data_IF_041387052894
#
_entry.id   IF_041387052894
#
_cell.length_a   1.000
_cell.length_b   1.000
_cell.length_c   1.000
_cell.angle_alpha   90.00
_cell.angle_beta   90.00
_cell.angle_gamma   90.00
#
_symmetry.space_group_name_H-M   'P 1'
#
loop_
_entity.id
_entity.type
_entity.pdbx_description
1 polymer ?
#
# COMPACT_ATOMS: atom_id res chain seq x y z
N UNK A 1 -7.98 -43.81 -27.30
CA UNK A 1 -8.55 -42.88 -27.04
C UNK A 1 -7.73 -41.13 -26.25
N UNK A 2 -6.46 -41.65 -25.37
CA UNK A 2 -5.58 -40.88 -24.62
C UNK A 2 -5.48 -39.62 -25.43
N UNK A 3 -5.16 -39.62 -26.31
CA UNK A 3 -4.18 -38.28 -27.36
C UNK A 3 -5.61 -37.07 -27.30
N UNK A 4 -6.57 -37.32 -27.79
CA UNK A 4 -7.51 -36.82 -28.19
C UNK A 4 -7.73 -35.96 -26.78
N UNK A 5 -7.68 -35.83 -25.89
CA UNK A 5 -7.82 -34.97 -24.48
C UNK A 5 -6.52 -33.94 -24.02
N UNK A 6 -5.39 -34.56 -25.02
CA UNK A 6 -4.14 -33.32 -24.61
C UNK A 6 -4.31 -32.33 -25.36
N UNK A 7 -4.22 -32.71 -26.96
CA UNK A 7 -4.68 -31.53 -27.75
C UNK A 7 -5.84 -30.57 -27.42
N UNK A 8 -6.60 -30.89 -26.86
CA UNK A 8 -7.72 -29.62 -26.67
C UNK A 8 -7.24 -28.92 -25.54
N UNK A 9 -6.66 -29.75 -24.12
CA UNK A 9 -6.13 -28.89 -23.69
C UNK A 9 -4.84 -27.85 -23.82
N UNK A 10 -4.17 -28.12 -24.64
CA UNK A 10 -3.16 -27.16 -25.09
C UNK A 10 -3.95 -25.96 -25.78
N UNK A 11 -4.98 -26.12 -27.25
CA UNK A 11 -5.32 -25.14 -27.34
C UNK A 11 -6.26 -24.32 -26.97
N UNK A 12 -6.78 -24.79 -25.55
CA UNK A 12 -7.31 -23.84 -24.92
C UNK A 12 -6.69 -23.11 -23.97
N UNK A 13 -5.44 -23.43 -23.50
CA UNK A 13 -4.41 -22.94 -23.17
C UNK A 13 -3.61 -21.69 -24.22
N UNK A 14 -3.46 -21.93 -25.49
CA UNK A 14 -3.09 -21.24 -26.21
C UNK A 14 -4.51 -19.84 -26.69
N UNK A 15 -5.47 -20.65 -26.13
CA UNK A 15 -6.61 -19.18 -26.33
C UNK A 15 -6.26 -18.34 -25.19
N UNK A 16 -6.70 -19.03 -23.64
CA UNK A 16 -6.13 -17.93 -23.00
C UNK A 16 -4.99 -17.26 -23.05
N UNK A 17 -3.98 -17.51 -23.16
CA UNK A 17 -2.29 -16.66 -23.25
C UNK A 17 -2.40 -15.68 -24.43
N UNK A 18 -3.33 -15.58 -25.69
CA UNK A 18 -3.99 -14.91 -26.62
C UNK A 18 -4.57 -13.53 -26.09
N UNK A 19 -5.61 -13.99 -25.51
CA UNK A 19 -6.78 -13.27 -24.72
C UNK A 19 -6.21 -12.19 -23.47
N UNK A 20 -5.10 -12.70 -22.74
CA UNK A 20 -4.36 -12.39 -21.77
C UNK A 20 -3.21 -11.43 -22.05
N UNK A 21 -2.77 -12.03 -23.24
CA UNK A 21 -1.40 -11.04 -24.14
C UNK A 21 -2.30 -9.68 -25.02
N UNK A 22 -3.60 -9.97 -25.52
CA UNK A 22 -4.56 -8.64 -25.89
C UNK A 22 -4.40 -7.78 -25.20
N UNK A 23 -4.77 -8.39 -23.75
CA UNK A 23 -5.63 -7.11 -22.78
C UNK A 23 -4.41 -6.38 -22.47
N UNK A 24 -3.19 -6.50 -22.39
CA UNK A 24 -1.96 -6.05 -22.16
C UNK A 24 -1.41 -5.17 -23.59
N UNK A 25 -1.04 -6.37 -24.66
CA UNK A 25 -0.83 -5.15 -25.73
C UNK A 25 -1.56 -4.15 -26.16
N UNK A 26 -2.93 -4.25 -26.01
CA UNK A 26 -3.77 -2.76 -26.82
C UNK A 26 -3.23 -1.60 -25.64
N UNK A 27 -2.28 -1.63 -24.74
CA UNK A 27 -1.94 -0.40 -23.81
C UNK A 27 -0.84 0.46 -24.59
N UNK A 28 -0.34 0.25 -25.82
CA UNK A 28 0.87 1.12 -26.42
C UNK A 28 0.83 1.82 -27.37
N UNK A 29 -0.27 1.76 -28.32
CA UNK A 29 -0.40 2.34 -29.59
C UNK A 29 -0.72 3.94 -29.93
N UNK A 30 -1.31 4.43 -28.90
CA UNK A 30 -2.29 5.62 -28.67
C UNK A 30 -1.60 6.95 -27.92
N UNK A 31 -0.26 7.05 -27.16
CA UNK A 31 0.18 7.96 -26.68
C UNK A 31 1.28 9.05 -27.64
N UNK A 32 1.48 8.42 -28.99
CA UNK A 32 2.48 9.22 -29.47
C UNK A 32 2.16 10.72 -30.27
N UNK A 33 0.88 11.02 -29.75
CA UNK A 33 0.26 12.36 -30.96
C UNK A 33 0.20 13.37 -29.99
N UNK A 34 -0.01 13.59 -28.61
CA UNK A 34 -0.13 14.90 -28.17
C UNK A 34 1.31 15.33 -27.01
N UNK A 35 2.10 15.34 -27.30
CA UNK A 35 3.18 16.67 -26.78
C UNK A 35 3.45 17.78 -27.61
N UNK A 36 3.00 18.41 -28.09
CA UNK A 36 3.31 20.52 -28.37
C UNK A 36 2.65 21.02 -27.87
N UNK A 37 3.22 21.57 -27.23
CA UNK A 37 2.25 23.11 -26.29
C UNK A 37 1.72 22.66 -24.97
N UNK A 38 2.30 22.93 -24.06
CA UNK A 38 1.92 23.86 -23.28
C UNK A 38 3.20 24.31 -22.13
N UNK A 39 4.23 24.83 -21.85
CA UNK A 39 5.33 25.38 -20.87
C UNK A 39 4.46 26.68 -21.03
N UNK A 40 4.02 26.95 -19.79
CA UNK A 40 3.51 28.40 -19.41
C UNK A 40 3.42 28.32 -17.74
N UNK A 41 4.32 29.23 -16.77
CA UNK A 41 3.96 29.80 -15.84
C UNK A 41 2.59 30.28 -15.26
N UNK A 42 1.57 29.12 -13.75
CA UNK A 42 0.94 30.13 -13.51
C UNK A 42 0.76 29.21 -12.32
N UNK A 43 1.19 30.47 -11.30
CA UNK A 43 1.13 30.62 -9.61
C UNK A 43 -0.56 31.11 -9.50
N UNK A 44 -1.36 30.19 -8.65
CA UNK A 44 -2.38 31.13 -8.41
C UNK A 44 -2.52 31.55 -6.95
N UNK A 45 -2.66 32.76 -6.01
CA UNK A 45 -2.88 32.87 -5.17
C UNK A 45 -4.11 32.73 -4.47
N UNK A 46 -3.81 32.20 -3.36
CA UNK A 46 -4.93 32.13 -2.28
C UNK A 46 -5.67 32.80 -2.33
N UNK A 47 -6.91 33.00 -2.63
CA UNK A 47 -8.17 33.83 -1.99
C UNK A 47 -9.01 33.24 -1.30
N UNK A 48 -9.22 32.80 0.46
CA UNK A 48 -9.99 32.29 1.04
C UNK A 48 -11.33 33.26 1.35
N UNK A 49 -12.26 32.62 1.10
CA UNK A 49 -13.54 33.09 1.31
C UNK A 49 -14.75 32.34 2.42
N UNK A 50 -14.37 33.05 3.31
CA UNK A 50 -15.80 32.08 4.14
C UNK A 50 -17.16 32.28 3.53
N UNK A 51 -17.52 31.34 3.27
CA UNK A 51 -19.51 31.34 3.67
C UNK A 51 -19.83 30.21 4.04
N UNK A 52 -20.67 30.18 5.30
CA UNK A 52 -21.16 29.10 5.83
C UNK A 52 -22.82 28.83 5.21
N UNK A 53 -22.99 27.38 5.90
CA UNK A 53 -24.31 27.14 5.72
C UNK A 53 -24.81 25.63 6.89
N UNK A 54 -26.00 25.65 7.21
CA UNK A 54 -26.13 24.84 8.38
C UNK A 54 -27.24 24.22 7.64
N UNK A 55 -27.63 22.95 8.54
CA UNK A 55 -28.65 22.25 8.07
C UNK A 55 -28.76 21.75 6.87
N UNK A 56 -29.56 20.29 6.80
CA UNK A 56 -30.12 19.22 7.67
C UNK A 56 -30.20 17.72 6.94
N UNK A 57 -29.68 16.72 7.51
CA UNK A 57 -30.19 15.80 8.08
C UNK A 57 -31.09 15.00 7.83
N UNK A 58 -31.08 13.50 7.87
CA UNK A 58 -32.00 12.02 8.18
C UNK A 58 -32.39 11.42 6.60
N UNK A 59 -32.28 10.30 7.05
CA UNK A 59 -32.41 8.92 6.03
C UNK A 59 -31.61 8.22 5.35
N UNK A 60 -30.96 7.18 5.76
CA UNK A 60 -31.33 6.07 5.43
C UNK A 60 -30.47 4.83 6.11
N UNK A 61 -31.65 4.57 6.91
CA UNK A 61 -30.94 2.95 8.10
C UNK A 61 -32.03 1.47 7.07
N UNK A 62 -30.97 0.84 7.42
CA UNK A 62 -31.52 -0.57 7.65
C UNK A 62 -30.21 -1.46 5.85
N UNK A 63 -29.58 -2.04 6.31
CA UNK A 63 -29.00 -3.18 6.27
C UNK A 63 -28.22 -3.76 6.84
N UNK A 64 -29.12 -5.34 7.43
CA UNK A 64 -28.45 -6.33 8.47
C UNK A 64 -27.70 -7.11 7.76
N UNK A 65 -26.38 -7.12 8.33
CA UNK A 65 -25.54 -8.13 8.19
C UNK A 65 -25.88 -9.92 8.72
N UNK A 66 -25.93 -10.38 7.57
CA UNK A 66 -26.09 -12.11 7.81
C UNK A 66 -24.79 -12.83 8.04
N UNK A 67 -24.88 -12.77 10.00
CA UNK A 67 -24.35 -13.67 10.58
C UNK A 67 -24.84 -14.72 10.80
N UNK A 68 -24.26 -15.81 10.35
CA UNK A 68 -24.42 -17.01 10.37
C UNK A 68 -23.66 -17.56 11.52
N UNK A 69 -24.67 -17.65 12.46
CA UNK A 69 -24.63 -17.95 13.58
C UNK A 69 -24.11 -19.54 14.14
N UNK A 70 -22.86 -19.62 14.60
CA UNK A 70 -21.99 -20.60 15.46
C UNK A 70 -22.97 -20.56 16.98
N UNK A 71 -22.97 -21.22 17.55
CA UNK A 71 -23.54 -21.21 18.83
C UNK A 71 -22.68 -21.07 19.76
N UNK A 72 -22.83 -19.41 20.33
CA UNK A 72 -22.22 -19.03 21.57
C UNK A 72 -22.90 -19.74 22.50
N UNK A 73 -22.12 -20.76 23.03
CA UNK A 73 -22.37 -21.33 24.88
C UNK A 73 -22.04 -20.39 25.50
N UNK A 74 -22.71 -19.70 26.58
CA UNK A 74 -22.37 -19.05 27.75
C UNK A 74 -20.99 -19.80 28.75
N UNK A 75 -20.04 -18.88 28.63
CA UNK A 75 -19.20 -19.39 29.52
C UNK A 75 -17.76 -18.17 29.66
N UNK A 76 -18.58 -16.68 30.00
CA UNK A 76 -17.97 -15.31 29.54
C UNK A 76 -16.83 -15.18 31.00
N UNK A 77 -17.12 -16.13 31.88
CA UNK A 77 -16.30 -16.23 33.45
C UNK A 77 -14.99 -17.17 33.06
N UNK A 78 -14.90 -18.28 32.22
CA UNK A 78 -14.00 -18.90 31.84
C UNK A 78 -13.15 -18.05 30.83
N UNK A 79 -13.91 -17.48 29.63
CA UNK A 79 -13.14 -17.17 28.63
C UNK A 79 -11.67 -16.25 29.02
N UNK A 80 -11.90 -15.48 29.87
CA UNK A 80 -10.49 -14.32 30.39
C UNK A 80 -9.51 -15.13 30.96
N UNK A 81 -9.57 -16.42 31.48
CA UNK A 81 -8.34 -16.98 31.94
C UNK A 81 -7.48 -16.85 31.22
N UNK A 82 -6.27 -16.07 31.68
CA UNK A 82 -4.81 -15.91 30.72
C UNK A 82 -4.89 -14.66 29.75
N UNK A 83 -5.98 -14.19 29.84
CA UNK A 83 -6.64 -12.74 29.04
C UNK A 83 -5.60 -11.78 29.48
N UNK A 84 -4.67 -10.57 28.65
CA UNK A 84 -4.71 -9.58 28.82
C UNK A 84 -5.05 -7.95 28.69
N UNK A 85 -5.17 -7.05 29.26
CA UNK A 85 -5.82 -5.68 28.72
C UNK A 85 -5.16 -5.30 27.83
N UNK A 86 -5.65 -4.38 27.08
CA UNK A 86 -4.46 -3.81 25.95
C UNK A 86 -3.55 -2.98 26.22
N UNK A 87 -3.50 -2.85 27.31
CA UNK A 87 -1.96 -2.14 27.65
C UNK A 87 -0.80 -2.25 28.11
N UNK A 88 -1.08 -3.93 28.36
CA UNK A 88 0.21 -4.91 28.85
C UNK A 88 0.60 -4.93 27.65
N UNK A 89 1.62 -5.98 27.87
CA UNK A 89 3.01 -6.59 26.88
C UNK A 89 2.46 -7.61 25.77
N UNK A 90 1.28 -7.63 25.35
CA UNK A 90 0.76 -8.67 24.68
C UNK A 90 1.34 -8.23 23.06
N UNK A 91 1.12 -9.53 21.81
CA UNK A 91 2.04 -9.41 20.83
C UNK A 91 0.70 -10.22 19.78
N UNK A 92 0.33 -10.74 19.86
CA UNK A 92 -0.90 -11.84 19.12
C UNK A 92 -2.52 -11.41 19.55
N UNK A 93 -2.65 -10.38 19.35
CA UNK A 93 -4.01 -9.62 19.63
C UNK A 93 -5.33 -10.38 19.87
N UNK A 94 -5.65 -11.33 19.03
CA UNK A 94 -6.55 -12.77 18.85
C UNK A 94 -6.44 -14.28 19.70
N UNK A 95 -4.99 -13.76 20.50
CA UNK A 95 -4.57 -15.31 21.53
C UNK A 95 -4.42 -14.37 23.01
N UNK A 96 -3.47 -12.94 23.25
CA UNK A 96 -3.89 -12.49 24.30
C UNK A 96 -4.07 -11.60 24.92
N UNK A 97 -5.86 -10.98 23.92
CA UNK A 97 -6.24 -9.66 24.21
C UNK A 97 -7.63 -10.74 24.61
N UNK A 98 -8.43 -10.06 25.75
CA UNK A 98 -10.06 -10.18 25.65
C UNK A 98 -10.53 -9.53 24.78
N UNK A 99 -11.82 -10.01 24.72
CA UNK A 99 -12.70 -9.56 22.85
C UNK A 99 -12.88 -7.90 23.43
N UNK A 100 -12.63 -7.52 24.35
CA UNK A 100 -13.12 -6.03 24.15
C UNK A 100 -12.01 -5.47 23.82
N UNK A 101 -10.63 -5.48 24.31
CA UNK A 101 -9.52 -4.98 23.64
C UNK A 101 -9.00 -5.52 22.33
N UNK A 102 -10.08 -6.79 21.60
CA UNK A 102 -9.38 -7.05 20.76
C UNK A 102 -10.56 -5.79 19.72
N UNK A 103 -11.62 -5.99 20.23
CA UNK A 103 -12.79 -5.04 19.47
C UNK A 103 -11.97 -3.49 19.36
N UNK A 104 -11.56 -2.94 20.80
CA UNK A 104 -10.71 -1.68 20.68
C UNK A 104 -9.40 -1.71 19.71
N UNK A 105 -8.74 -2.64 19.91
CA UNK A 105 -7.59 -2.71 18.68
C UNK A 105 -8.23 -2.45 17.28
N UNK A 106 -8.60 -3.55 17.34
CA UNK A 106 -9.40 -3.29 15.57
C UNK A 106 -10.20 -1.82 15.17
N UNK A 107 -10.61 -1.34 16.18
CA UNK A 107 -11.29 0.10 15.69
C UNK A 107 -10.00 1.09 15.29
N UNK A 108 -9.25 1.00 16.68
CA UNK A 108 -7.61 1.76 16.78
C UNK A 108 -6.72 1.63 15.20
N UNK A 109 -6.65 0.19 14.88
CA UNK A 109 -6.39 0.01 13.16
C UNK A 109 -6.77 0.26 12.38
N UNK A 110 -8.61 0.84 12.29
CA UNK A 110 -9.16 0.90 11.31
C UNK A 110 -8.94 2.56 10.98
N UNK A 111 -9.16 3.53 12.26
CA UNK A 111 -8.84 4.58 12.32
C UNK A 111 -7.22 5.37 12.07
N UNK A 112 -6.37 4.13 12.11
CA UNK A 112 -5.30 4.47 12.03
C UNK A 112 -5.09 4.48 9.82
N UNK A 113 -5.88 3.40 9.75
CA UNK A 113 -5.73 3.18 8.48
C UNK A 113 -6.39 3.61 7.26
N UNK A 114 -7.47 4.53 7.83
CA UNK A 114 -7.97 6.02 7.17
C UNK A 114 -7.15 7.06 7.80
N UNK A 115 -6.83 7.02 8.67
CA UNK A 115 -5.97 8.70 8.60
C UNK A 115 -4.18 8.60 7.56
N UNK A 116 -3.89 7.72 7.98
CA UNK A 116 -2.97 7.27 6.17
C UNK A 116 -3.40 7.49 4.64
N UNK A 117 -4.93 7.42 4.89
CA UNK A 117 -4.96 6.77 3.60
C UNK A 117 -4.60 5.44 3.06
N UNK A 118 -4.30 4.24 3.81
CA UNK A 118 -4.74 3.12 3.13
C UNK A 118 -5.71 2.53 3.25
N UNK A 119 -6.16 2.61 1.57
CA UNK A 119 -7.48 2.81 1.31
C UNK A 119 -7.62 2.05 -0.10
N UNK A 120 -8.12 0.64 -0.59
CA UNK A 120 -8.49 0.23 -1.75
C UNK A 120 -9.81 0.40 -2.15
N UNK A 121 -9.81 0.61 -3.66
CA UNK A 121 -11.01 0.40 -4.23
C UNK A 121 -11.87 -0.84 -4.52
N UNK A 122 -13.24 -0.74 -4.42
CA UNK A 122 -13.80 -2.25 -4.37
C UNK A 122 -13.04 -2.94 -5.39
N UNK A 123 -12.73 -4.22 -5.53
CA UNK A 123 -12.44 -4.48 -6.57
C UNK A 123 -14.10 -5.57 -7.71
N UNK A 124 -14.06 -5.65 -8.50
CA UNK A 124 -15.02 -6.13 -9.79
C UNK A 124 -15.87 -7.22 -9.04
N UNK A 125 -15.16 -8.22 -8.41
CA UNK A 125 -16.35 -9.22 -7.90
C UNK A 125 -16.57 -8.73 -6.43
N UNK A 126 -16.74 -7.21 -6.03
CA UNK A 126 -17.16 -7.36 -4.40
C UNK A 126 -16.40 -7.23 -3.64
N UNK A 127 -15.32 -8.06 -3.63
CA UNK A 127 -14.09 -8.08 -2.73
C UNK A 127 -13.36 -6.51 -2.49
N UNK A 128 -13.44 -6.06 -0.89
CA UNK A 128 -12.53 -5.02 -0.92
C UNK A 128 -12.95 -4.69 0.50
N UNK A 129 -11.87 -3.76 1.41
CA UNK A 129 -12.24 -3.23 2.75
C UNK A 129 -13.30 -2.74 3.07
N UNK A 130 -14.10 -2.67 4.22
CA UNK A 130 -14.85 -1.59 4.63
C UNK A 130 -14.75 -0.06 4.18
N UNK A 131 -13.43 0.37 4.21
CA UNK A 131 -12.95 1.28 3.54
C UNK A 131 -12.89 1.74 2.16
N UNK A 132 -13.77 0.77 1.40
CA UNK A 132 -13.63 0.95 0.10
C UNK A 132 -14.83 1.94 -0.30
N UNK A 133 -15.84 1.99 0.47
CA UNK A 133 -17.17 2.98 0.98
C UNK A 133 -16.89 4.45 0.65
N UNK A 134 -15.60 4.73 1.20
CA UNK A 134 -15.18 6.48 1.08
C UNK A 134 -14.48 6.57 -0.32
N UNK A 135 -14.37 5.68 -1.09
CA UNK A 135 -13.54 5.81 -2.69
C UNK A 135 -15.14 6.04 -3.19
N UNK A 136 -16.01 5.18 -3.13
CA UNK A 136 -17.13 4.63 -4.14
C UNK A 136 -17.59 5.75 -4.97
N UNK A 137 -17.95 7.00 -3.78
CA UNK A 137 -18.45 8.34 -5.22
C UNK A 137 -17.38 8.59 -5.89
N UNK A 138 -16.18 9.01 -5.48
CA UNK A 138 -15.23 9.02 -6.41
C UNK A 138 -14.73 8.18 -7.73
N UNK A 139 -14.97 7.06 -7.45
CA UNK A 139 -14.85 5.85 -8.75
C UNK A 139 -15.87 5.94 -9.52
N UNK A 140 -17.41 6.11 -9.50
CA UNK A 140 -18.44 6.38 -10.01
C UNK A 140 -18.53 7.73 -10.58
N UNK A 141 -17.73 9.18 -10.31
CA UNK A 141 -18.10 10.23 -10.80
C UNK A 141 -17.20 10.65 -12.02
N UNK A 142 -17.53 11.62 -12.85
CA UNK A 142 -16.76 11.92 -14.48
C UNK A 142 -15.72 12.61 -14.29
N UNK A 143 -14.47 12.37 -15.15
CA UNK A 143 -13.07 12.57 -14.80
C UNK A 143 -13.13 14.39 -14.05
N UNK A 144 -14.16 15.42 -15.01
CA UNK A 144 -14.11 16.96 -14.46
C UNK A 144 -14.71 16.98 -13.10
N UNK A 145 -15.92 16.37 -12.53
CA UNK A 145 -16.38 16.15 -11.05
C UNK A 145 -15.27 15.62 -10.17
N UNK A 146 -14.42 14.38 -10.76
CA UNK A 146 -13.72 14.07 -9.92
C UNK A 146 -12.17 15.55 -9.34
N UNK A 147 -11.59 15.44 -10.70
CA UNK A 147 -10.56 16.80 -10.80
C UNK A 147 -11.62 18.13 -9.76
N UNK A 148 -12.31 18.10 -10.05
CA UNK A 148 -12.61 19.74 -8.91
C UNK A 148 -12.78 19.12 -7.61
N UNK A 149 -13.07 18.00 -7.21
CA UNK A 149 -13.18 17.63 -5.90
C UNK A 149 -11.60 17.39 -5.39
N UNK A 150 -10.17 17.09 -6.20
CA UNK A 150 -9.12 17.17 -6.29
C UNK A 150 -8.55 18.81 -5.97
N UNK A 151 -8.93 19.82 -6.71
CA UNK A 151 -8.75 21.22 -6.64
C UNK A 151 -9.24 21.55 -5.41
N UNK A 152 -10.72 21.05 -4.69
CA UNK A 152 -10.81 21.63 -3.32
C UNK A 152 -10.05 20.44 -2.44
N UNK A 153 -9.00 20.16 -2.40
CA UNK A 153 -8.12 19.46 -1.35
C UNK A 153 -8.87 18.13 -1.09
N UNK A 154 -9.77 17.56 -1.46
CA UNK A 154 -10.20 16.06 -1.19
C UNK A 154 -9.53 15.02 -1.08
N UNK A 155 -8.96 14.47 0.28
CA UNK A 155 -7.94 13.32 -0.26
C UNK A 155 -8.56 11.82 -0.72
N UNK A 156 -9.65 11.75 -0.10
CA UNK A 156 -10.53 10.52 -0.17
C UNK A 156 -10.66 10.78 -2.05
N UNK A 157 -11.13 11.80 -3.13
CA UNK A 157 -11.02 11.79 -4.38
C UNK A 157 -9.64 11.95 -5.14
N UNK A 158 -8.28 12.38 -4.04
CA UNK A 158 -7.11 12.39 -4.58
C UNK A 158 -6.61 10.56 -4.36
N UNK A 159 -7.24 9.97 -3.45
CA UNK A 159 -7.13 8.12 -3.02
C UNK A 159 -7.15 7.35 -4.84
N UNK A 160 -8.89 7.75 -4.93
CA UNK A 160 -9.58 7.70 -5.64
C UNK A 160 -8.74 7.65 -7.22
N UNK A 161 -8.19 8.64 -7.38
CA UNK A 161 -7.61 9.34 -8.56
C UNK A 161 -6.66 8.50 -9.01
N UNK A 162 -6.00 8.05 -7.81
CA UNK A 162 -4.56 7.15 -7.88
C UNK A 162 -4.76 5.70 -8.62
N UNK A 163 -6.14 5.14 -8.75
CA UNK A 163 -6.44 3.65 -8.54
C UNK A 163 -7.89 4.21 -10.41
N UNK A 164 -7.47 5.28 -10.57
CA UNK A 164 -8.51 5.69 -12.32
C UNK A 164 -7.76 5.11 -13.36
N UNK A 165 -7.96 4.74 -14.43
CA UNK A 165 -7.30 4.38 -15.90
C UNK A 165 -7.14 5.62 -16.49
N UNK A 166 -8.28 7.07 -16.61
CA UNK A 166 -8.78 7.63 -17.25
C UNK A 166 -7.38 8.92 -16.18
N UNK A 167 -6.96 8.67 -15.52
CA UNK A 167 -6.16 9.97 -14.83
C UNK A 167 -4.49 9.43 -15.08
N UNK A 168 -4.07 10.94 -15.72
CA UNK A 168 -2.33 10.36 -16.75
C UNK A 168 -1.67 9.98 -15.46
N UNK A 169 -0.94 9.25 -15.90
CA UNK A 169 -0.11 8.43 -14.34
C UNK A 169 1.46 9.90 -13.91
N UNK A 170 1.05 11.03 -14.51
CA UNK A 170 2.33 12.24 -14.30
C UNK A 170 1.53 12.69 -13.14
N UNK A 171 0.07 12.67 -13.36
CA UNK A 171 -0.96 13.70 -12.58
C UNK A 171 -1.05 12.79 -11.25
N UNK A 172 -1.60 11.29 -11.31
CA UNK A 172 -1.27 10.20 -10.23
C UNK A 172 0.20 10.25 -9.56
N UNK A 173 1.29 11.01 -9.96
CA UNK A 173 2.47 11.02 -9.42
C UNK A 173 2.64 12.05 -8.73
N UNK A 174 1.96 13.32 -9.27
CA UNK A 174 1.61 14.72 -8.34
C UNK A 174 0.54 14.45 -7.41
N UNK A 175 -0.18 13.94 -7.46
CA UNK A 175 -0.91 13.98 -6.60
C UNK A 175 -1.16 12.61 -5.26
N UNK A 176 0.15 11.06 -5.47
CA UNK A 176 0.05 10.99 -4.67
C UNK A 176 1.38 11.31 -3.91
N UNK A 177 2.55 12.26 -3.87
CA UNK A 177 3.22 13.00 -3.85
C UNK A 177 2.09 14.34 -2.83
N UNK A 178 1.94 14.74 -3.16
CA UNK A 178 0.67 15.54 -2.86
C UNK A 178 -0.40 14.91 -1.42
N UNK A 179 -0.28 12.91 -1.28
CA UNK A 179 -0.90 12.55 -0.27
C UNK A 179 0.09 12.63 0.49
N UNK A 180 1.28 12.05 0.07
CA UNK A 180 2.44 12.14 1.37
C UNK A 180 2.69 13.15 2.33
N UNK A 181 2.48 14.21 1.26
CA UNK A 181 2.80 15.48 2.09
C UNK A 181 1.46 15.76 3.80
N UNK A 182 0.46 15.29 2.70
CA UNK A 182 -0.50 15.59 3.86
C UNK A 182 -0.80 14.00 5.18
N UNK A 183 0.21 13.26 4.72
CA UNK A 183 0.21 12.47 5.98
C UNK A 183 -0.57 10.93 5.57
N UNK A 184 -1.13 10.60 4.34
CA UNK A 184 -1.64 9.99 3.45
C UNK A 184 -0.74 9.36 2.47
N UNK A 185 -0.08 8.63 3.71
CA UNK A 185 0.87 7.20 3.13
C UNK A 185 0.73 6.03 2.55
N UNK A 186 -0.40 5.39 3.07
CA UNK A 186 -0.26 4.01 2.79
C UNK A 186 -0.63 3.94 1.08
N UNK A 187 -1.45 4.07 0.48
CA UNK A 187 -1.88 4.30 -0.46
C UNK A 187 -0.94 5.04 -2.06
N UNK A 188 -0.22 5.93 -1.32
CA UNK A 188 0.56 6.83 -2.31
C UNK A 188 1.99 6.54 -1.95
N UNK A 189 2.19 5.87 -1.06
CA UNK A 189 4.00 5.21 -1.18
C UNK A 189 3.45 4.20 -1.87
N UNK A 190 2.67 3.07 -1.77
CA UNK A 190 2.43 1.99 -2.79
C UNK A 190 2.80 2.56 -4.07
N UNK A 191 1.79 3.47 -4.58
CA UNK A 191 1.81 3.52 -5.53
C UNK A 191 2.94 4.76 -6.09
N UNK A 192 3.36 5.43 -5.60
CA UNK A 192 5.11 6.12 -6.20
C UNK A 192 5.92 5.37 -6.17
N UNK A 193 6.15 3.84 -5.37
CA UNK A 193 6.78 2.55 -5.79
C UNK A 193 7.20 1.90 -7.09
N UNK A 194 5.91 1.80 -7.01
CA UNK A 194 5.21 1.02 -8.41
C UNK A 194 5.32 1.86 -9.69
N UNK A 195 5.12 3.31 -9.64
CA UNK A 195 5.81 4.36 -10.83
C UNK A 195 7.23 4.36 -11.35
N UNK A 196 7.97 4.63 -10.10
CA UNK A 196 9.15 4.11 -9.97
C UNK A 196 9.99 3.16 -10.37
N UNK A 197 9.20 1.89 -10.14
CA UNK A 197 10.30 0.88 -10.42
C UNK A 197 9.78 0.31 -11.80
N UNK A 198 8.16 0.64 -12.22
CA UNK A 198 7.71 0.69 -13.75
C UNK A 198 8.67 1.28 -14.47
N UNK A 199 9.17 2.42 -14.26
CA UNK A 199 10.30 3.43 -15.03
C UNK A 199 11.21 3.07 -15.20
N UNK A 200 12.47 2.16 -14.07
CA UNK A 200 13.22 1.64 -14.09
C UNK A 200 13.17 0.33 -15.08
N UNK A 201 12.38 -0.47 -15.08
CA UNK A 201 12.32 -1.12 -15.61
C UNK A 201 11.93 -0.92 -17.13
N UNK A 202 10.95 -0.13 -17.96
CA UNK A 202 10.82 0.60 -19.11
C UNK A 202 11.93 0.98 -19.62
N UNK A 203 12.75 1.76 -19.00
CA UNK A 203 14.35 1.92 -19.42
C UNK A 203 15.05 0.78 -19.50
N UNK A 204 15.19 0.04 -18.97
CA UNK A 204 16.13 -1.16 -18.53
C UNK A 204 15.57 -2.12 -20.13
N UNK A 205 14.42 -2.17 -20.18
CA UNK A 205 14.16 -3.06 -21.94
C UNK A 205 14.00 -2.24 -22.67
N UNK A 206 14.29 -0.73 -22.93
CA UNK A 206 14.77 -0.05 -24.23
C UNK A 206 16.64 -0.11 -24.31
N UNK A 207 17.10 0.05 -23.00
CA UNK A 207 18.54 -0.06 -23.51
C UNK A 207 19.03 -1.18 -23.17
N UNK A 208 18.66 -2.03 -22.58
CA UNK A 208 19.37 -3.53 -22.50
C UNK A 208 20.60 -3.63 -21.10
N UNK A 209 20.82 -2.48 -20.68
CA UNK A 209 21.89 -2.22 -19.55
C UNK A 209 21.69 -1.18 -18.66
N UNK A 210 22.25 -1.83 -17.35
CA UNK A 210 21.94 -0.78 -16.16
C UNK A 210 22.75 1.09 -16.19
N UNK A 211 21.71 1.73 -16.31
CA UNK A 211 22.55 2.91 -16.44
C UNK A 211 22.17 4.23 -15.16
N UNK A 212 22.42 5.36 -15.05
CA UNK A 212 22.44 6.35 -13.89
C UNK A 212 20.84 7.03 -13.68
N UNK A 213 19.80 6.81 -14.78
CA UNK A 213 18.25 6.80 -14.84
C UNK A 213 17.68 5.81 -14.12
N UNK A 214 18.14 4.64 -14.75
CA UNK A 214 17.55 3.37 -13.78
C UNK A 214 17.55 3.47 -12.59
N UNK A 215 19.21 3.80 -11.73
CA UNK A 215 19.72 3.55 -10.74
C UNK A 215 18.86 5.11 -9.36
N UNK A 216 18.64 6.20 -10.22
CA UNK A 216 18.04 7.33 -9.78
C UNK A 216 16.32 6.84 -9.62
N UNK A 217 16.27 6.17 -10.54
CA UNK A 217 14.38 5.48 -10.03
C UNK A 217 14.53 4.38 -8.93
N UNK A 218 15.31 3.59 -8.48
CA UNK A 218 15.77 2.15 -8.07
C UNK A 218 15.51 3.07 -6.35
N UNK A 219 16.44 4.21 -6.47
CA UNK A 219 17.03 4.86 -5.41
C UNK A 219 15.63 5.79 -4.48
N UNK A 220 14.81 6.39 -5.74
CA UNK A 220 13.36 6.99 -5.61
C UNK A 220 12.58 6.07 -4.71
N UNK A 221 12.57 4.46 -5.20
CA UNK A 221 11.66 3.71 -4.79
C UNK A 221 11.77 3.24 -3.58
N UNK A 222 13.46 3.05 -3.05
CA UNK A 222 13.92 2.84 -1.65
C UNK A 222 13.83 3.70 -0.78
N UNK A 223 13.96 5.09 -1.45
CA UNK A 223 13.67 5.94 -0.89
C UNK A 223 11.93 6.30 0.02
N UNK A 224 11.03 6.09 -1.18
CA UNK A 224 9.68 5.75 -0.70
C UNK A 224 9.82 4.94 0.23
N UNK A 225 9.99 3.57 0.26
CA UNK A 225 10.22 2.23 1.14
C UNK A 225 10.37 2.80 2.21
N UNK A 226 11.89 3.43 2.42
CA UNK A 226 12.29 3.24 3.70
C UNK A 226 11.77 4.16 4.36
N UNK A 227 10.95 5.61 4.19
CA UNK A 227 9.62 6.53 4.35
C UNK A 227 8.77 6.15 5.35
N UNK A 228 8.23 5.03 4.84
CA UNK A 228 7.56 4.25 5.11
C UNK A 228 7.53 3.76 6.02
N UNK A 229 8.43 2.79 5.69
CA UNK A 229 9.12 1.78 7.17
C UNK A 229 9.78 2.65 8.89
N UNK A 230 9.95 3.98 8.83
CA UNK A 230 10.05 5.32 9.78
C UNK A 230 8.93 5.10 10.34
N UNK A 231 7.86 5.32 9.50
CA UNK A 231 6.42 5.56 9.81
C UNK A 231 5.78 4.30 10.83
N UNK A 232 5.97 3.07 11.02
CA UNK A 232 5.41 2.19 10.74
C UNK A 232 4.30 1.69 10.35
N UNK A 233 4.97 1.98 9.14
CA UNK A 233 3.99 1.46 7.52
C UNK A 233 4.69 0.47 6.66
N UNK A 234 4.46 -0.87 6.88
CA UNK A 234 4.74 -1.75 6.01
C UNK A 234 4.16 -1.78 4.79
N UNK A 235 3.20 -1.15 4.34
CA UNK A 235 2.68 -1.09 2.87
C UNK A 235 3.21 -1.08 1.72
N UNK A 236 4.54 0.24 1.60
CA UNK A 236 5.20 0.50 1.29
C UNK A 236 6.56 -0.61 1.23
N UNK A 237 7.07 -1.09 2.13
CA UNK A 237 8.41 -2.52 2.06
C UNK A 237 7.27 -3.40 1.24
N UNK A 238 5.89 -4.01 1.65
CA UNK A 238 5.54 -4.79 0.94
C UNK A 238 5.20 -5.10 -0.25
N UNK A 239 4.46 -3.57 -0.89
CA UNK A 239 4.84 -2.85 -2.07
C UNK A 239 6.07 -3.22 -3.16
N UNK A 240 6.75 -2.99 -2.17
CA UNK A 240 8.25 -3.22 -2.90
C UNK A 240 9.35 -4.25 -3.00
N UNK A 241 8.66 -4.96 -2.35
CA UNK A 241 8.90 -6.48 -2.11
C UNK A 241 8.13 -7.41 -3.03
N UNK A 242 6.96 -7.20 -2.96
CA UNK A 242 6.44 -8.15 -3.97
C UNK A 242 6.41 -8.05 -5.50
N UNK A 243 6.84 -6.65 -6.00
CA UNK A 243 6.96 -6.50 -6.84
C UNK A 243 8.64 -6.76 -7.35
N UNK A 244 9.63 -6.34 -6.57
CA UNK A 244 11.02 -6.98 -6.85
C UNK A 244 10.77 -8.76 -7.07
N UNK A 245 9.74 -9.48 -6.21
CA UNK A 245 9.74 -10.68 -5.94
C UNK A 245 9.20 -11.22 -7.65
N UNK A 246 8.67 -10.37 -8.14
CA UNK A 246 7.87 -10.97 -9.67
C UNK A 246 8.68 -11.77 -10.52
N UNK A 247 8.11 -12.55 -10.91
CA UNK A 247 8.79 -13.37 -11.78
C UNK A 247 9.00 -12.29 -13.30
N UNK A 248 8.38 -11.94 -13.36
CA UNK A 248 8.83 -10.46 -14.73
C UNK A 248 9.43 -9.31 -14.19
N UNK A 249 9.39 -9.19 -13.51
CA UNK A 249 10.86 -8.14 -12.50
C UNK A 249 12.27 -8.42 -13.09
N UNK A 250 13.35 -7.92 -14.06
CA UNK A 250 14.50 -7.73 -14.44
C UNK A 250 15.30 -8.02 -13.07
N UNK A 251 15.84 -9.64 -13.08
CA UNK A 251 16.68 -9.75 -12.14
C UNK A 251 17.96 -8.26 -11.32
N UNK A 252 18.71 -7.83 -12.93
CA UNK A 252 19.40 -7.14 -13.17
C UNK A 252 18.90 -5.91 -11.99
N UNK A 253 17.32 -5.51 -12.06
CA UNK A 253 17.34 -4.48 -11.57
C UNK A 253 17.04 -4.41 -10.17
N UNK A 254 17.41 -5.54 -9.10
CA UNK A 254 17.47 -5.84 -7.75
C UNK A 254 18.31 -4.93 -7.58
N UNK A 255 18.40 -4.43 -6.26
CA UNK A 255 19.41 -3.29 -5.56
C UNK A 255 20.84 -3.39 -5.47
N UNK A 256 21.08 -5.15 -5.26
CA UNK A 256 22.07 -5.83 -4.92
C UNK A 256 23.13 -5.83 -6.37
N UNK A 257 22.40 -5.87 -7.39
CA UNK A 257 23.27 -5.69 -8.50
C UNK A 257 23.19 -4.58 -9.39
N UNK A 258 21.98 -3.71 -9.44
CA UNK A 258 21.89 -2.01 -9.79
C UNK A 258 22.79 -1.18 -9.50
N UNK A 259 22.58 -1.27 -8.28
CA UNK A 259 23.35 0.00 -7.04
C UNK A 259 24.89 0.00 -7.10
N UNK A 260 25.54 0.80 -7.28
CA UNK A 260 26.99 0.78 -7.12
C UNK A 260 27.57 1.00 -5.88
N UNK A 261 28.75 0.72 -5.44
CA UNK A 261 29.52 0.41 -4.29
C UNK A 261 28.60 1.76 -3.27
N UNK A 262 28.91 2.48 -3.91
CA UNK A 262 28.77 4.02 -3.25
C UNK A 262 27.05 4.07 -2.97
N UNK A 263 26.40 3.35 -1.90
CA UNK A 263 25.42 3.74 -1.92
C UNK A 263 25.04 5.40 -1.83
N UNK A 264 24.01 5.79 -2.42
CA UNK A 264 23.48 7.19 -1.95
C UNK A 264 21.89 7.06 -1.62
N UNK A 265 21.54 6.26 -1.16
CA UNK A 265 20.21 5.63 -0.57
C UNK A 265 20.26 6.77 0.68
N UNK A 266 21.35 7.69 1.50
CA UNK A 266 20.67 8.51 2.95
C UNK A 266 20.20 9.33 1.70
N UNK A 267 21.46 10.17 1.22
CA UNK A 267 20.56 11.14 -0.02
C UNK A 267 19.31 11.20 -0.40
N UNK A 268 18.89 10.68 -0.86
CA UNK A 268 17.52 10.31 -1.51
C UNK A 268 16.46 10.11 -0.17
N UNK A 269 17.00 9.77 0.79
CA UNK A 269 15.79 9.83 1.72
C UNK A 269 15.83 10.91 2.44
N UNK A 270 16.56 11.67 2.84
CA UNK A 270 17.41 12.98 3.08
C UNK A 270 16.10 13.92 2.26
N UNK A 271 16.84 13.84 0.89
CA UNK A 271 16.15 14.83 -0.05
C UNK A 271 14.10 14.35 0.19
N UNK A 272 14.04 13.41 0.29
CA UNK A 272 12.64 13.48 0.29
C UNK A 272 12.41 13.81 1.51
N UNK A 273 12.40 13.52 2.88
CA UNK A 273 12.28 14.19 3.99
C UNK A 273 12.19 16.02 3.75
N UNK A 274 13.81 16.38 3.30
CA UNK A 274 13.05 17.84 3.22
C UNK A 274 12.58 18.12 2.48
N UNK A 275 12.24 17.59 1.37
CA UNK A 275 11.17 18.19 0.43
C UNK A 275 9.33 18.01 0.96
N UNK A 276 9.30 17.10 1.75
CA UNK A 276 7.75 17.18 2.40
C UNK A 276 7.86 17.81 3.42
N UNK A 277 8.50 18.10 4.28
CA UNK A 277 8.68 18.83 5.68
C UNK A 277 8.82 20.36 5.32
N UNK A 278 9.36 21.00 4.06
CA UNK A 278 9.59 21.93 3.46
C UNK A 278 8.00 21.88 2.82
N UNK A 279 7.30 20.83 2.08
CA UNK A 279 5.68 21.25 1.55
C UNK A 279 5.11 21.47 3.13
N UNK A 280 4.76 21.01 4.13
CA UNK A 280 4.33 20.85 5.45
C UNK A 280 4.59 22.14 5.77
N UNK A 281 5.61 22.75 6.24
CA UNK A 281 5.45 23.79 7.03
C UNK A 281 5.13 25.21 5.88
N UNK A 282 4.65 24.89 4.63
CA UNK A 282 4.16 25.83 3.25
C UNK A 282 2.66 25.70 3.50
N UNK A 283 2.53 24.39 3.79
CA UNK A 283 1.01 24.36 3.93
C UNK A 283 0.22 24.38 4.94
N UNK A 284 1.19 24.59 5.81
CA UNK A 284 0.68 24.33 6.81
C UNK A 284 0.20 23.22 7.72
N UNK A 285 1.02 22.22 7.48
CA UNK A 285 0.47 21.05 7.53
C UNK A 285 0.95 20.41 8.81
N UNK A 286 0.18 20.05 10.09
CA UNK A 286 0.75 19.29 11.09
C UNK A 286 0.34 18.14 11.21
N UNK A 287 1.17 17.24 11.25
CA UNK A 287 1.06 15.61 11.18
C UNK A 287 1.85 15.21 12.53
N UNK A 288 1.49 14.27 13.24
CA UNK A 288 1.93 13.80 14.50
C UNK A 288 3.34 13.33 14.15
N UNK A 289 4.36 13.05 15.23
CA UNK A 289 5.27 12.32 15.26
C UNK A 289 5.50 11.01 14.95
N UNK A 290 6.02 10.34 14.59
CA UNK A 290 5.91 8.63 14.27
C UNK A 290 5.78 8.00 15.79
N UNK A 291 6.42 8.72 16.39
CA UNK A 291 6.97 7.95 17.75
C UNK A 291 5.42 8.17 18.64
N UNK A 292 4.65 8.84 18.55
CA UNK A 292 3.37 9.05 18.78
C UNK A 292 2.59 7.79 18.33
N UNK A 293 2.33 7.13 17.61
CA UNK A 293 1.31 6.61 17.38
C UNK A 293 0.91 6.06 18.25
N UNK A 294 -0.19 5.71 17.39
CA UNK A 294 -1.23 4.38 18.39
C UNK A 294 -0.82 3.48 19.00
N UNK A 295 -0.61 2.20 19.78
CA UNK A 295 0.07 0.68 20.30
C UNK A 295 -0.63 0.13 18.94
N UNK A 296 -1.71 0.31 18.73
CA UNK A 296 -1.99 -0.55 16.91
C UNK A 296 -1.16 -0.36 16.22
N UNK A 297 -0.37 0.26 15.78
CA UNK A 297 0.38 0.63 14.87
C UNK A 297 1.38 -0.17 14.64
N UNK A 298 2.38 -0.36 16.17
CA UNK A 298 3.21 -0.65 16.25
C UNK A 298 2.98 -2.61 16.07
N UNK A 299 2.21 -3.11 16.65
CA UNK A 299 1.29 -4.28 16.35
C UNK A 299 1.08 -4.90 15.06
N UNK A 300 0.19 -3.91 14.06
CA UNK A 300 0.31 -4.18 13.03
C UNK A 300 1.23 -4.02 11.94
N UNK A 301 2.59 -3.22 12.23
CA UNK A 301 3.98 -3.64 11.80
C UNK A 301 4.23 -4.44 11.85
N UNK A 302 4.65 -4.92 13.22
CA UNK A 302 5.02 -6.50 13.76
C UNK A 302 4.53 -7.53 13.13
N UNK A 303 3.02 -7.52 13.33
CA UNK A 303 2.26 -8.92 12.78
C UNK A 303 2.07 -8.85 10.32
N UNK A 304 2.35 -7.61 10.19
CA UNK A 304 2.95 -7.46 9.07
C UNK A 304 4.59 -7.98 8.61
N UNK A 305 5.44 -7.45 9.49
CA UNK A 305 6.75 -7.73 9.27
C UNK A 305 7.24 -9.40 9.55
N UNK A 306 6.25 -10.19 10.61
CA UNK A 306 6.09 -11.46 10.68
C UNK A 306 5.72 -12.42 9.38
N UNK A 307 4.57 -11.85 8.88
CA UNK A 307 4.16 -12.20 7.75
C UNK A 307 5.47 -11.92 6.37
N UNK A 308 5.81 -10.85 5.91
CA UNK A 308 7.04 -10.69 5.53
C UNK A 308 7.75 -11.79 5.37
N UNK A 309 8.26 -12.04 6.84
CA UNK A 309 9.82 -12.76 6.75
C UNK A 309 9.17 -14.26 6.64
N UNK A 310 7.81 -14.59 6.59
CA UNK A 310 7.78 -16.21 5.99
C UNK A 310 7.34 -16.28 4.78
N UNK A 311 7.05 -15.12 3.76
CA UNK A 311 6.44 -15.19 2.79
C UNK A 311 7.69 -15.02 1.73
N UNK A 312 8.56 -13.95 2.30
CA UNK A 312 9.53 -13.21 1.22
C UNK A 312 11.02 -13.52 1.87
N UNK A 313 11.34 -14.15 2.61
CA UNK A 313 12.43 -14.07 3.72
C UNK A 313 13.95 -13.85 3.12
N UNK A 314 14.06 -14.32 2.09
CA UNK A 314 15.39 -13.93 0.71
C UNK A 314 14.96 -12.37 0.84
N UNK A 315 13.69 -11.46 -0.51
CA UNK A 315 14.20 -10.12 -0.75
C UNK A 315 13.74 -9.57 0.58
N UNK A 316 13.11 -9.41 1.58
CA UNK A 316 13.04 -9.15 3.12
C UNK A 316 14.67 -8.45 3.51
N UNK A 317 15.81 -9.72 3.49
CA UNK A 317 16.65 -9.64 3.23
C UNK A 317 17.98 -8.68 2.76
N UNK A 318 17.45 -8.94 1.82
CA UNK A 318 17.88 -8.25 0.69
C UNK A 318 17.30 -6.45 0.54
N UNK A 319 16.44 -6.37 1.08
CA UNK A 319 15.96 -5.08 0.96
C UNK A 319 16.89 -4.02 2.64
N UNK A 320 16.84 -5.33 3.49
CA UNK A 320 17.25 -4.98 4.75
C UNK A 320 19.09 -4.45 4.34
N UNK A 321 19.74 -5.07 4.01
CA UNK A 321 21.16 -4.66 3.17
C UNK A 321 21.57 -3.45 2.50
N UNK A 322 20.28 -3.19 2.01
CA UNK A 322 20.54 -1.92 0.93
C UNK A 322 20.23 -0.92 1.86
N UNK A 323 18.86 -0.95 2.98
CA UNK A 323 18.50 0.38 3.77
C UNK A 323 19.78 0.45 4.98
N UNK A 324 19.64 2.06 5.18
CA UNK A 324 20.22 2.41 6.28
C UNK A 324 19.85 1.77 7.48
N UNK A 325 20.79 1.48 8.01
CA UNK A 325 20.99 0.71 9.63
C UNK A 325 20.12 0.87 10.32
N UNK A 326 19.73 2.49 10.60
CA UNK A 326 18.81 2.55 11.60
C UNK A 326 17.06 2.13 10.72
N UNK A 327 16.88 1.76 9.56
CA UNK A 327 15.78 1.21 8.88
C UNK A 327 16.05 -0.03 8.96
N UNK A 328 16.88 -0.20 8.70
CA UNK A 328 17.52 -1.65 7.78
C UNK A 328 16.96 -2.39 9.42
N UNK A 329 17.67 -1.91 10.72
CA UNK A 329 17.29 -2.62 12.24
C UNK A 329 15.79 -2.59 12.51
N UNK A 330 14.62 -1.63 12.22
CA UNK A 330 13.25 -1.60 12.09
C UNK A 330 12.27 -3.03 11.56
N UNK A 331 13.14 -3.49 10.49
CA UNK A 331 12.88 -4.45 9.86
C UNK A 331 13.48 -6.08 10.68
N UNK A 332 13.82 -6.09 11.26
CA UNK A 332 14.76 -7.27 12.71
C UNK A 332 13.94 -7.53 13.46
N UNK A 333 13.64 -9.30 13.37
CA UNK A 333 12.60 -9.78 13.97
C UNK A 333 12.74 -9.89 15.54
N UNK A 334 11.95 -9.15 16.23
CA UNK A 334 11.54 -8.68 17.97
C UNK A 334 10.88 -9.82 17.93
N UNK A 335 11.13 -10.36 19.75
CA UNK A 335 10.23 -11.19 20.39
C UNK A 335 9.14 -11.23 19.71
N UNK A 336 8.29 -10.25 19.88
CA UNK A 336 6.65 -9.96 19.37
C UNK A 336 6.47 -10.71 17.88
N UNK A 337 7.41 -10.24 16.76
CA UNK A 337 7.60 -10.85 15.32
C UNK A 337 8.01 -12.01 14.98
N UNK A 338 8.50 -12.93 16.36
CA UNK A 338 9.16 -14.29 15.90
C UNK A 338 7.95 -14.95 16.44
N UNK A 339 7.34 -14.20 18.23
CA UNK A 339 5.92 -15.18 18.15
C UNK A 339 4.68 -15.28 17.21
N UNK A 340 4.64 -13.95 16.64
CA UNK A 340 4.06 -13.69 15.38
C UNK A 340 4.26 -14.66 14.05
N UNK A 341 5.34 -15.39 13.51
CA UNK A 341 5.86 -16.17 12.72
C UNK A 341 5.42 -17.74 13.47
N UNK A 342 5.69 -18.20 14.28
CA UNK A 342 5.42 -19.23 14.75
C UNK A 342 3.95 -19.69 15.19
N UNK A 343 3.18 -18.31 15.76
CA UNK A 343 1.46 -18.43 15.00
C UNK A 343 0.96 -18.67 13.84
N UNK A 344 1.23 -18.07 12.84
CA UNK A 344 1.29 -18.35 11.55
C UNK A 344 1.70 -19.93 10.86
N UNK A 345 2.85 -20.03 11.26
CA UNK A 345 2.76 -21.14 10.86
C UNK A 345 2.01 -22.49 11.32
N UNK A 346 1.86 -22.62 12.73
CA UNK A 346 0.69 -23.02 13.58
C UNK A 346 -0.27 -22.94 12.64
N UNK A 347 -1.28 -21.72 12.74
CA UNK A 347 -2.15 -22.01 11.89
C UNK A 347 -2.25 -22.61 10.48
N UNK A 348 -0.92 -22.68 9.62
CA UNK A 348 -0.85 -23.52 7.99
C UNK A 348 -1.02 -24.88 8.56
N UNK A 349 -0.14 -25.61 9.83
CA UNK A 349 0.12 -26.85 9.90
C UNK A 349 -1.50 -27.26 10.10
N UNK A 350 -2.08 -26.45 10.76
CA UNK A 350 -3.32 -27.30 11.24
C UNK A 350 -4.45 -26.87 10.19
N UNK A 351 -3.80 -26.22 9.33
CA UNK A 351 -4.93 -25.86 8.12
C UNK A 351 -4.49 -27.05 6.59
N UNK A 352 -3.30 -27.55 6.77
CA UNK A 352 -2.91 -28.69 6.21
C UNK A 352 -3.29 -29.72 6.38
N UNK A 353 -3.69 -30.15 7.79
CA UNK A 353 -3.95 -31.45 8.21
C UNK A 353 -5.44 -31.70 7.94
N UNK A 354 -6.33 -30.35 8.02
CA UNK A 354 -7.65 -30.53 8.02
C UNK A 354 -7.99 -30.73 6.46
N UNK A 355 -6.55 -30.34 5.59
CA UNK A 355 -7.08 -30.93 4.04
C UNK A 355 -6.94 -32.23 3.78
N UNK A 356 -6.17 -33.03 4.74
CA UNK A 356 -5.88 -34.44 4.59
C UNK A 356 -7.35 -35.31 5.10
#
# INVERSE_FOLDING_TARGET
MKKLSIIKAITILFVLILIFYGWFGGYWLSSEQHQQATQSQIEPELNVSKSGSKHLLSDMSNNTPLQAALPVQKDADNANKGKMDYDSDWCIAVTDLNQQDIDYYHRELEDRNLSRGHISPLLPDGYGSDRSQYLVPYMASTYDALWQQIENDNEYAMIAALSRHDVEIESQRNIAQRLVVKGHTGTALSHLILIELSNAEMIYKKTGQINTDIEEHIYKALAYTAFGIKRFDLGAAFTYITTVSSTDFPPELKPLYSLGKDNKINDYINELEERIDKARTIGNVIIAPPDEGPKAAKHDFETSLAYLSRAYGYELQALKDVLPDTTGAMLEASECVQRQMEFFGDLERKARSRAK
#
